data_IF_591617195223
#
_entry.id   IF_591617195223
#
_cell.length_a   1.000
_cell.length_b   1.000
_cell.length_c   1.000
_cell.angle_alpha   90.00
_cell.angle_beta   90.00
_cell.angle_gamma   90.00
#
_symmetry.space_group_name_H-M   'P 1'
#
loop_
_entity.id
_entity.type
_entity.pdbx_description
1 polymer ?
#
# COMPACT_ATOMS: atom_id res chain seq x y z
N UNK A 1 64.49 -36.07 30.35
CA UNK A 1 62.89 -37.26 30.43
C UNK A 1 62.23 -35.77 31.34
N UNK A 2 61.12 -35.99 31.50
CA UNK A 2 60.03 -35.46 30.32
C UNK A 2 59.33 -34.28 31.08
N UNK A 3 58.37 -33.09 30.95
CA UNK A 3 57.21 -33.43 29.92
C UNK A 3 56.65 -32.07 29.28
N UNK A 4 56.30 -32.15 27.91
CA UNK A 4 54.69 -31.84 27.61
C UNK A 4 54.43 -30.60 27.43
N UNK A 5 54.02 -29.97 27.01
CA UNK A 5 52.89 -29.53 26.20
C UNK A 5 51.25 -29.22 27.47
N UNK A 6 50.55 -28.19 26.91
CA UNK A 6 49.89 -27.16 25.84
C UNK A 6 49.36 -26.01 26.39
N UNK A 7 49.69 -25.12 25.99
CA UNK A 7 48.99 -23.86 25.16
C UNK A 7 47.34 -24.13 25.26
N UNK A 8 46.95 -22.86 25.62
CA UNK A 8 45.25 -22.48 25.96
C UNK A 8 45.64 -20.93 25.98
N UNK A 9 45.08 -20.59 24.25
CA UNK A 9 45.16 -19.49 24.44
C UNK A 9 42.98 -18.89 24.27
N UNK A 10 42.60 -18.52 25.08
CA UNK A 10 41.62 -18.06 24.57
C UNK A 10 41.75 -16.04 25.22
N UNK A 11 42.37 -15.36 25.04
CA UNK A 11 42.50 -13.98 25.40
C UNK A 11 41.23 -13.12 24.93
N UNK A 12 39.78 -12.99 26.26
CA UNK A 12 39.37 -12.12 26.50
C UNK A 12 39.98 -10.73 25.91
N UNK A 13 38.32 -10.42 25.45
CA UNK A 13 38.10 -8.63 25.18
C UNK A 13 37.04 -7.87 24.36
N UNK A 14 36.12 -7.63 24.84
CA UNK A 14 35.10 -6.83 24.21
C UNK A 14 34.07 -6.69 25.14
N UNK A 15 34.02 -6.00 26.13
CA UNK A 15 32.85 -5.31 26.56
C UNK A 15 32.67 -4.18 26.25
N UNK A 16 31.79 -3.19 25.49
CA UNK A 16 31.77 -1.68 25.10
C UNK A 16 30.13 -2.02 23.88
N UNK A 17 29.09 -1.72 24.35
CA UNK A 17 28.29 -0.72 23.93
C UNK A 17 26.64 -1.01 24.32
N UNK A 18 26.44 -0.21 25.29
CA UNK A 18 25.15 0.19 25.90
C UNK A 18 24.56 1.55 25.22
N UNK A 19 23.69 1.11 24.45
CA UNK A 19 22.59 2.68 24.37
C UNK A 19 21.76 2.60 22.24
N UNK A 20 20.65 2.16 23.13
CA UNK A 20 19.61 3.61 22.30
C UNK A 20 19.31 2.28 20.97
N UNK A 21 17.95 1.09 21.22
CA UNK A 21 16.95 0.58 20.30
C UNK A 21 15.74 0.82 20.73
N UNK A 22 14.70 1.56 21.63
CA UNK A 22 13.43 1.35 21.88
C UNK A 22 12.99 1.60 20.49
N UNK A 23 12.26 1.08 19.83
CA UNK A 23 11.12 1.27 19.01
C UNK A 23 11.40 -0.14 17.50
N UNK A 24 10.48 -1.00 18.28
CA UNK A 24 9.73 -2.24 17.07
C UNK A 24 8.88 -2.81 17.90
N UNK A 25 7.94 -1.65 18.40
CA UNK A 25 6.09 -2.15 18.55
C UNK A 25 5.78 -1.92 17.38
N UNK A 26 6.42 -2.45 16.28
CA UNK A 26 5.48 -2.75 15.29
C UNK A 26 4.42 -3.81 15.43
N UNK A 27 3.15 -3.56 15.73
CA UNK A 27 2.36 -4.65 14.89
C UNK A 27 2.63 -4.70 13.54
N UNK A 28 3.80 -6.10 13.88
CA UNK A 28 3.46 -6.48 11.50
C UNK A 28 2.76 -7.51 12.05
N UNK A 29 1.41 -7.15 11.15
CA UNK A 29 0.71 -7.75 10.80
C UNK A 29 1.39 -8.37 9.52
N UNK A 30 1.37 -9.91 10.26
CA UNK A 30 2.01 -10.52 8.86
C UNK A 30 1.25 -10.66 7.89
N UNK A 31 1.66 -9.68 6.25
CA UNK A 31 0.94 -9.45 5.26
C UNK A 31 1.48 -10.81 4.87
N UNK A 32 0.31 -12.08 4.52
CA UNK A 32 0.51 -13.02 3.78
C UNK A 32 1.42 -12.56 2.76
N UNK A 33 2.00 -13.38 1.54
CA UNK A 33 2.77 -12.71 0.49
C UNK A 33 1.69 -12.91 -0.75
N UNK A 34 1.32 -11.94 -0.94
CA UNK A 34 0.75 -11.42 -1.99
C UNK A 34 1.18 -12.37 -3.41
N UNK A 35 0.42 -13.55 -3.67
CA UNK A 35 0.66 -13.85 -4.90
C UNK A 35 -0.04 -13.75 -6.26
N UNK A 36 0.70 -12.75 -7.27
CA UNK A 36 -0.02 -12.23 -8.57
C UNK A 36 0.27 -13.86 -9.49
N UNK A 37 -1.54 -13.47 -10.06
CA UNK A 37 -1.85 -14.83 -11.64
C UNK A 37 -1.02 -14.71 -12.36
N UNK A 38 -0.42 -15.38 -12.97
CA UNK A 38 0.36 -14.89 -14.69
C UNK A 38 -0.29 -13.70 -15.55
N UNK A 39 -1.99 -13.46 -15.69
CA UNK A 39 -2.20 -12.62 -16.11
C UNK A 39 -2.61 -11.45 -15.72
N UNK A 40 -2.16 -11.22 -14.12
CA UNK A 40 -2.06 -9.82 -13.13
C UNK A 40 -0.29 -9.39 -13.23
N UNK A 41 0.42 -10.73 -13.28
CA UNK A 41 1.90 -9.81 -13.76
C UNK A 41 1.77 -9.29 -14.98
N UNK A 42 1.03 -10.20 -15.89
CA UNK A 42 1.42 -9.13 -17.24
C UNK A 42 0.60 -7.48 -16.87
N UNK A 43 -0.44 -7.86 -16.72
CA UNK A 43 -1.28 -6.55 -16.77
C UNK A 43 -0.25 -5.32 -15.84
N UNK A 44 0.20 -5.57 -14.75
CA UNK A 44 1.12 -4.96 -14.06
C UNK A 44 2.20 -4.52 -14.56
N UNK A 45 3.17 -5.47 -15.41
CA UNK A 45 4.23 -5.08 -16.09
C UNK A 45 3.82 -4.37 -17.35
N UNK A 46 2.48 -4.16 -17.95
CA UNK A 46 2.16 -2.91 -18.58
C UNK A 46 1.92 -1.80 -17.99
N UNK A 47 1.57 -1.68 -16.70
CA UNK A 47 0.85 -0.35 -15.82
C UNK A 47 2.66 -0.02 -15.86
N UNK A 48 3.55 -0.37 -15.41
CA UNK A 48 4.83 -0.37 -14.77
C UNK A 48 5.58 -0.18 -15.95
N UNK A 49 5.07 -0.11 -17.01
CA UNK A 49 6.04 0.01 -18.59
C UNK A 49 6.71 1.55 -18.41
N UNK A 50 5.90 2.27 -18.08
CA UNK A 50 6.45 3.99 -17.80
C UNK A 50 7.28 4.08 -16.93
N UNK A 51 8.62 4.42 -16.83
CA UNK A 51 9.30 4.39 -15.79
C UNK A 51 9.04 5.79 -14.46
N UNK A 52 8.18 6.32 -14.84
CA UNK A 52 7.49 7.56 -14.13
C UNK A 52 6.30 6.69 -12.71
N UNK A 53 5.75 5.68 -13.50
CA UNK A 53 5.15 4.93 -12.69
C UNK A 53 5.42 4.21 -11.36
N UNK A 54 4.92 4.16 -10.55
CA UNK A 54 5.96 3.68 -9.08
C UNK A 54 4.52 2.80 -8.77
N UNK A 55 4.81 1.36 -8.26
CA UNK A 55 3.42 0.62 -7.50
C UNK A 55 3.88 0.98 -6.56
N UNK A 56 3.11 1.30 -5.12
CA UNK A 56 3.28 1.85 -3.74
C UNK A 56 2.13 0.88 -2.91
N UNK A 57 1.04 0.59 -3.42
CA UNK A 57 0.61 -0.48 -2.69
C UNK A 57 -0.29 -1.95 -3.86
N UNK A 58 -0.13 -2.89 -3.20
CA UNK A 58 -0.72 -4.12 -3.84
C UNK A 58 -1.38 -5.43 -2.64
N UNK A 59 -2.22 -5.25 -3.00
CA UNK A 59 -3.75 -5.74 -2.30
C UNK A 59 -4.51 -6.34 -2.96
N UNK A 60 -5.25 -7.86 -2.70
CA UNK A 60 -6.64 -8.37 -2.81
C UNK A 60 -7.54 -8.07 -2.57
N UNK A 61 -8.69 -6.94 -3.14
CA UNK A 61 -9.84 -6.81 -2.10
C UNK A 61 -10.75 -8.08 -1.60
N UNK A 62 -11.81 -7.52 -0.78
CA UNK A 62 -12.99 -8.83 -0.70
C UNK A 62 -13.34 -9.60 -1.95
N UNK A 63 -13.74 -9.41 -3.13
CA UNK A 63 -14.33 -10.02 -4.22
C UNK A 63 -12.80 -10.51 -4.88
N UNK A 64 -11.67 -11.24 -4.23
CA UNK A 64 -10.25 -11.32 -4.36
C UNK A 64 -9.73 -10.84 -6.23
N UNK A 65 -10.13 -9.85 -6.11
CA UNK A 65 -9.52 -8.55 -7.43
C UNK A 65 -8.41 -7.52 -6.73
N UNK A 66 -7.51 -7.75 -7.59
CA UNK A 66 -6.44 -6.98 -7.68
C UNK A 66 -6.28 -5.43 -7.72
N UNK A 67 -6.14 -4.85 -6.62
CA UNK A 67 -6.27 -3.58 -6.54
C UNK A 67 -4.60 -3.32 -6.41
N UNK A 68 -3.96 -2.25 -7.55
CA UNK A 68 -2.85 -1.31 -7.27
C UNK A 68 -2.79 -0.30 -7.36
N UNK A 69 -2.38 0.09 -6.01
CA UNK A 69 -1.91 1.66 -6.13
C UNK A 69 -0.62 2.06 -6.93
N UNK A 70 -0.19 2.96 -7.90
CA UNK A 70 0.63 3.52 -8.04
C UNK A 70 0.63 5.27 -7.75
N UNK A 71 1.99 5.60 -7.48
CA UNK A 71 2.44 7.17 -7.49
C UNK A 71 3.68 7.85 -8.96
N UNK A 72 2.78 8.71 -9.35
CA UNK A 72 3.66 9.54 -10.75
C UNK A 72 3.99 11.17 -10.40
N UNK A 73 5.07 11.59 -9.73
CA UNK A 73 5.15 12.68 -9.43
C UNK A 73 4.31 12.64 -8.04
N UNK A 74 3.55 13.73 -7.45
CA UNK A 74 2.34 13.94 -6.90
C UNK A 74 1.09 13.26 -6.97
N UNK A 75 0.84 12.32 -8.16
CA UNK A 75 -0.34 12.15 -8.53
C UNK A 75 -0.24 10.55 -8.51
N UNK A 76 -1.72 9.96 -7.11
CA UNK A 76 -2.20 9.16 -6.78
C UNK A 76 -2.92 8.42 -7.74
N UNK A 77 -3.11 7.14 -8.16
CA UNK A 77 -3.75 6.87 -8.83
C UNK A 77 -4.01 4.69 -8.55
N UNK A 78 -5.37 4.63 -8.03
CA UNK A 78 -6.03 3.28 -7.63
C UNK A 78 -6.06 2.58 -8.99
N UNK A 79 -6.18 1.26 -9.33
CA UNK A 79 -6.25 0.80 -10.33
C UNK A 79 -6.87 -0.65 -9.77
N UNK A 80 -8.02 -1.28 -10.45
CA UNK A 80 -8.20 -2.27 -10.24
C UNK A 80 -8.40 -3.53 -11.25
N UNK A 81 -7.77 -4.27 -11.15
CA UNK A 81 -7.68 -5.49 -12.02
C UNK A 81 -8.37 -6.84 -12.40
N UNK A 82 -9.64 -6.55 -12.66
CA UNK A 82 -11.10 -7.54 -12.73
C UNK A 82 -11.45 -8.01 -14.32
N UNK A 83 -12.28 -8.70 -14.64
CA UNK A 83 -12.93 -9.09 -15.69
C UNK A 83 -14.06 -7.88 -15.86
N UNK A 84 -14.48 -7.84 -16.94
CA UNK A 84 -15.98 -6.31 -16.97
C UNK A 84 -17.01 -7.05 -16.76
N UNK A 85 -16.91 -8.54 -17.24
CA UNK A 85 -17.84 -9.42 -16.87
C UNK A 85 -17.46 -10.43 -16.02
N UNK A 86 -17.68 -11.03 -14.90
CA UNK A 86 -17.12 -11.67 -14.33
C UNK A 86 -17.17 -13.76 -15.08
N UNK A 87 -18.37 -13.83 -15.93
CA UNK A 87 -18.12 -14.78 -16.76
C UNK A 87 -17.34 -14.95 -18.12
N UNK A 88 -16.64 -13.83 -18.23
CA UNK A 88 -15.51 -13.55 -18.80
C UNK A 88 -14.30 -13.99 -18.35
N UNK A 89 -12.89 -14.37 -18.86
CA UNK A 89 -11.86 -14.80 -18.50
C UNK A 89 -10.32 -13.66 -18.59
N UNK A 90 -10.89 -12.29 -19.22
CA UNK A 90 -10.49 -11.21 -19.78
C UNK A 90 -10.26 -10.24 -18.68
N UNK A 91 -9.08 -10.19 -17.69
CA UNK A 91 -9.06 -9.25 -17.24
C UNK A 91 -8.54 -8.13 -17.80
N UNK A 92 -9.33 -6.98 -17.29
CA UNK A 92 -8.95 -5.26 -17.37
C UNK A 92 -8.25 -4.46 -16.52
N UNK A 93 -7.44 -3.36 -16.70
CA UNK A 93 -7.16 -2.43 -16.11
C UNK A 93 -8.24 -1.34 -15.85
N UNK A 94 -8.49 -1.12 -14.21
CA UNK A 94 -9.96 -0.30 -14.37
C UNK A 94 -9.28 1.07 -13.10
N UNK A 95 -9.05 2.05 -13.51
CA UNK A 95 -8.83 3.09 -12.71
C UNK A 95 -9.90 3.33 -11.77
N UNK A 96 -9.75 3.10 -10.59
CA UNK A 96 -10.64 3.42 -9.37
C UNK A 96 -10.48 5.35 -9.41
N UNK A 97 -11.59 5.74 -9.86
CA UNK A 97 -12.20 6.91 -9.89
C UNK A 97 -12.98 7.28 -8.34
N UNK A 98 -12.66 7.88 -7.37
CA UNK A 98 -13.43 7.91 -6.03
C UNK A 98 -14.45 9.12 -6.74
N UNK A 99 -15.51 8.74 -6.70
CA UNK A 99 -16.46 9.78 -6.87
C UNK A 99 -17.06 9.66 -5.11
N UNK A 100 -17.57 11.70 -4.65
CA UNK A 100 -18.19 11.96 -3.39
C UNK A 100 -19.22 12.66 -4.18
N UNK A 101 -20.52 11.48 -3.68
CA UNK A 101 -22.06 12.65 -3.50
C UNK A 101 -22.04 13.65 -1.97
N UNK A 102 -22.13 14.53 -2.16
CA UNK A 102 -21.95 15.52 -0.98
C UNK A 102 -23.48 15.78 -1.08
N UNK A 103 -24.35 14.93 -0.15
CA UNK A 103 -25.99 15.11 0.09
C UNK A 103 -25.91 16.94 0.79
N UNK A 104 -26.16 17.39 -0.25
CA UNK A 104 -26.61 18.80 -0.12
C UNK A 104 -28.38 18.63 0.63
N UNK A 105 -29.16 19.04 1.78
CA UNK A 105 -29.80 19.29 2.35
C UNK A 105 -30.11 20.22 1.50
N UNK A 106 -31.80 20.98 1.16
CA UNK A 106 -32.27 22.53 0.84
C UNK A 106 -31.62 23.22 1.53
N UNK A 107 -31.13 24.28 1.23
CA UNK A 107 -30.76 25.75 1.44
C UNK A 107 -32.03 26.06 2.16
N UNK A 108 -32.29 26.37 3.61
CA UNK A 108 -33.66 27.42 3.67
C UNK A 108 -33.53 28.42 2.37
N UNK A 109 -35.05 28.67 1.81
CA UNK A 109 -34.88 29.70 1.20
C UNK A 109 -34.87 31.22 2.16
N UNK A 110 -33.70 32.44 1.93
CA UNK A 110 -33.55 33.22 2.19
C UNK A 110 -34.82 34.07 2.72
N UNK A 111 -34.98 34.65 3.89
CA UNK A 111 -35.79 35.45 4.57
C UNK A 111 -36.82 36.11 3.92
N UNK A 112 -38.11 35.95 3.76
CA UNK A 112 -38.70 37.12 2.51
C UNK A 112 -38.51 38.52 3.44
N UNK A 113 -38.21 39.61 2.49
CA UNK A 113 -38.28 41.26 2.38
C UNK A 113 -39.37 41.58 3.23
N UNK A 114 -38.76 41.64 4.76
CA UNK A 114 -40.33 41.92 5.49
C UNK A 114 -41.11 43.76 4.51
N UNK A 115 -41.68 44.26 4.21
CA UNK A 115 -42.28 44.47 3.37
C UNK A 115 -42.69 45.97 4.48
N UNK A 116 -41.60 46.84 3.78
CA UNK A 116 -41.89 47.93 4.73
C UNK A 116 -43.57 48.64 4.04
N UNK A 117 -44.28 48.58 4.46
CA UNK A 117 -46.02 49.10 4.18
C UNK A 117 -45.67 50.36 4.58
N UNK A 118 -45.95 51.18 3.62
CA UNK A 118 -46.49 52.40 3.48
C UNK A 118 -47.89 52.68 3.62
#
# INVERSE_FOLDING_TARGET
MPASRRSFRTRIIGALIAIGAIAASGCGRTEEPLTLKPEERVLLARLTRDPFIQVTDLHRNDDEQLEVTTRQGDAIARYLFAPDDPAMKELKIRRIVEQFELKTAPSDPPPEPRGLAH
#
